data_IF_633325184922
#
_entry.id   IF_633325184922
#
_cell.length_a   1.000
_cell.length_b   1.000
_cell.length_c   1.000
_cell.angle_alpha   90.00
_cell.angle_beta   90.00
_cell.angle_gamma   90.00
#
_symmetry.space_group_name_H-M   'P 1'
#
loop_
_entity.id
_entity.type
_entity.pdbx_description
1 polymer ?
#
# COMPACT_ATOMS: atom_id res chain seq x y z
N UNK A 1 20.44 20.27 0.01
CA UNK A 1 21.28 18.96 -0.11
C UNK A 1 21.56 19.39 -1.53
N UNK A 2 22.59 18.33 -2.05
CA UNK A 2 22.97 18.37 -3.40
C UNK A 2 22.22 17.25 -3.85
N UNK A 3 21.13 17.10 -4.37
CA UNK A 3 20.62 15.79 -5.31
C UNK A 3 21.33 15.26 -6.24
N UNK A 4 21.79 14.43 -6.12
CA UNK A 4 22.45 13.68 -7.99
C UNK A 4 21.43 12.48 -8.09
N UNK A 5 20.74 11.98 -9.64
CA UNK A 5 20.20 10.97 -9.92
C UNK A 5 20.03 10.97 -11.42
N UNK A 6 19.36 10.10 -11.75
CA UNK A 6 19.39 9.90 -13.83
C UNK A 6 17.87 10.62 -13.63
N UNK A 7 17.85 11.00 -14.75
CA UNK A 7 16.60 11.56 -15.25
C UNK A 7 16.64 11.55 -16.93
N UNK A 8 15.61 10.74 -16.75
CA UNK A 8 15.24 10.41 -18.50
C UNK A 8 16.74 10.19 -19.07
N UNK A 9 17.55 8.79 -18.59
CA UNK A 9 18.44 8.52 -18.68
C UNK A 9 19.57 9.93 -18.77
N UNK A 10 20.00 10.93 -18.11
CA UNK A 10 20.63 11.79 -17.92
C UNK A 10 20.87 12.07 -16.21
N UNK A 11 22.21 12.07 -15.97
CA UNK A 11 22.48 12.33 -14.95
C UNK A 11 22.69 14.27 -14.57
N UNK A 12 21.40 14.24 -13.54
CA UNK A 12 21.27 15.54 -12.95
C UNK A 12 21.64 15.93 -11.78
N UNK A 13 21.84 17.39 -11.50
CA UNK A 13 21.73 17.37 -10.20
C UNK A 13 20.84 19.12 -9.75
N UNK A 14 20.29 19.08 -8.49
CA UNK A 14 20.03 20.37 -7.86
C UNK A 14 20.03 20.57 -6.63
N UNK A 15 20.02 21.71 -5.81
CA UNK A 15 19.70 22.23 -5.00
C UNK A 15 18.99 22.18 -4.14
N UNK A 16 18.48 21.13 -2.70
CA UNK A 16 16.68 20.95 -2.85
C UNK A 16 16.86 20.79 -0.86
N UNK A 17 15.82 21.38 -0.87
CA UNK A 17 15.37 20.49 0.77
C UNK A 17 15.18 19.07 0.78
N UNK A 18 15.73 18.31 2.18
CA UNK A 18 15.90 17.05 1.85
C UNK A 18 14.16 16.23 1.63
N UNK A 19 13.45 17.09 1.87
CA UNK A 19 11.84 16.43 2.07
C UNK A 19 11.26 17.51 1.20
N UNK A 20 11.97 18.31 -0.13
CA UNK A 20 10.90 18.66 -1.27
C UNK A 20 10.40 17.29 -1.69
N UNK A 21 9.01 17.61 -2.40
CA UNK A 21 8.67 16.51 -2.92
C UNK A 21 9.03 16.40 -4.03
N UNK A 22 9.46 15.21 -5.06
CA UNK A 22 10.05 15.27 -5.82
C UNK A 22 9.18 15.54 -7.26
N UNK A 23 7.87 15.80 -7.33
CA UNK A 23 7.01 16.29 -7.91
C UNK A 23 7.69 17.94 -7.73
N UNK A 24 7.84 18.57 -7.09
CA UNK A 24 8.15 20.25 -7.22
C UNK A 24 9.92 20.08 -7.73
N UNK A 25 10.54 19.06 -7.61
CA UNK A 25 12.16 19.68 -7.28
C UNK A 25 12.22 18.85 -9.27
N UNK A 26 11.46 18.40 -9.69
CA UNK A 26 11.49 17.54 -11.24
C UNK A 26 10.87 18.85 -12.10
N UNK A 27 9.69 19.65 -11.64
CA UNK A 27 8.57 20.78 -11.82
C UNK A 27 9.58 22.45 -12.08
N UNK A 28 9.82 22.48 -10.71
CA UNK A 28 10.32 24.00 -10.67
C UNK A 28 11.65 23.93 -10.60
N UNK A 29 12.57 23.37 -10.08
CA UNK A 29 14.03 22.99 -10.21
C UNK A 29 14.64 22.99 -11.24
N UNK A 30 13.80 21.48 -12.36
CA UNK A 30 14.45 20.83 -13.22
C UNK A 30 13.63 21.43 -14.50
N UNK A 31 12.86 21.63 -14.22
CA UNK A 31 11.71 22.61 -15.40
C UNK A 31 11.02 21.58 -16.73
N UNK A 32 11.10 19.96 -15.86
CA UNK A 32 10.49 18.95 -17.00
C UNK A 32 8.83 18.78 -16.05
N UNK A 33 8.34 19.65 -16.78
CA UNK A 33 6.95 20.33 -16.34
C UNK A 33 5.49 19.30 -16.42
N UNK A 34 5.41 18.50 -17.82
CA UNK A 34 5.26 17.47 -17.88
C UNK A 34 4.29 16.43 -16.95
N UNK A 35 4.96 16.16 -15.85
CA UNK A 35 4.29 15.71 -15.00
C UNK A 35 3.48 16.73 -13.93
N UNK A 36 2.73 16.39 -13.69
CA UNK A 36 1.45 17.64 -13.21
C UNK A 36 1.23 17.27 -11.47
N UNK A 37 0.73 18.43 -11.03
CA UNK A 37 0.34 18.53 -10.03
C UNK A 37 -1.20 18.34 -10.22
N UNK A 38 -1.97 17.67 -9.70
CA UNK A 38 -3.55 17.58 -9.45
C UNK A 38 -4.07 17.67 -7.98
N UNK A 39 -3.79 16.31 -7.40
CA UNK A 39 -4.09 16.61 -6.05
C UNK A 39 -3.33 16.80 -4.80
N UNK A 40 -1.81 16.40 -4.88
CA UNK A 40 -0.74 16.27 -3.86
C UNK A 40 -1.68 15.46 -2.62
N UNK A 41 -2.08 14.43 -3.00
CA UNK A 41 -1.86 13.52 -1.57
C UNK A 41 -2.29 11.72 -2.32
N UNK A 42 -1.59 11.80 -3.61
CA UNK A 42 -1.32 10.21 -4.60
C UNK A 42 -2.87 9.57 -4.65
N UNK A 43 -3.95 10.22 -4.91
CA UNK A 43 -5.13 10.14 -5.36
C UNK A 43 -5.40 9.77 -7.02
N UNK A 44 -4.84 11.14 -7.65
CA UNK A 44 -4.80 11.55 -8.96
C UNK A 44 -4.17 10.43 -10.07
N UNK A 45 -2.95 10.43 -9.56
CA UNK A 45 -2.26 9.85 -10.37
C UNK A 45 -1.22 11.06 -11.90
N UNK A 46 -1.96 12.02 -11.39
CA UNK A 46 -1.42 12.91 -12.57
C UNK A 46 0.21 13.31 -12.74
N UNK A 47 0.97 13.14 -11.30
CA UNK A 47 2.22 13.15 -10.92
C UNK A 47 3.23 11.58 -11.39
N UNK A 48 2.52 10.51 -11.60
CA UNK A 48 2.81 9.83 -11.75
C UNK A 48 4.31 9.60 -12.27
N UNK A 49 5.69 9.00 -11.75
CA UNK A 49 6.82 8.89 -12.79
C UNK A 49 6.97 7.14 -12.60
N UNK A 50 8.32 6.81 -13.34
CA UNK A 50 8.97 5.53 -13.02
C UNK A 50 10.00 6.43 -12.06
N UNK A 51 10.50 5.51 -10.80
CA UNK A 51 11.36 5.54 -9.41
C UNK A 51 11.44 3.73 -9.93
N UNK A 52 12.90 3.97 -10.12
CA UNK A 52 13.55 3.01 -10.85
C UNK A 52 13.04 1.43 -11.21
N UNK A 53 12.40 2.12 -12.54
CA UNK A 53 11.33 1.21 -12.79
C UNK A 53 10.07 0.62 -12.51
N UNK A 54 9.66 1.75 -10.98
CA UNK A 54 8.79 1.34 -10.48
C UNK A 54 8.02 2.20 -10.65
N UNK A 55 6.15 1.97 -11.12
CA UNK A 55 5.53 3.60 -11.10
C UNK A 55 5.34 3.96 -9.21
N UNK A 56 5.51 4.99 -9.73
CA UNK A 56 4.83 6.03 -8.62
C UNK A 56 4.13 7.44 -8.44
N UNK A 57 3.90 7.52 -7.17
CA UNK A 57 3.37 9.75 -7.06
C UNK A 57 4.81 10.55 -6.76
N UNK A 58 5.11 11.03 -7.65
CA UNK A 58 6.31 12.05 -7.33
C UNK A 58 5.65 13.12 -6.58
N UNK A 59 4.63 13.12 -6.45
CA UNK A 59 3.76 14.47 -5.05
C UNK A 59 4.15 13.93 -3.49
N UNK A 60 4.61 12.51 -3.02
CA UNK A 60 4.42 11.42 -1.85
C UNK A 60 6.25 11.15 -1.89
N UNK A 61 6.77 11.65 -2.77
CA UNK A 61 8.33 10.91 -2.77
C UNK A 61 9.19 11.86 -2.37
N UNK A 62 10.13 12.09 -1.04
CA UNK A 62 10.62 13.26 -0.75
C UNK A 62 12.14 13.26 -1.62
N UNK A 63 12.67 13.73 -1.63
CA UNK A 63 13.75 14.45 -2.98
C UNK A 63 14.95 13.02 -2.57
N UNK A 64 15.34 13.42 -0.78
CA UNK A 64 15.77 12.62 -0.15
C UNK A 64 16.01 10.99 -0.64
N UNK A 65 14.74 10.78 -0.85
CA UNK A 65 14.71 9.42 -1.87
C UNK A 65 14.94 8.94 -3.45
N UNK A 66 14.92 10.33 -3.81
CA UNK A 66 15.21 10.41 -5.90
C UNK A 66 16.92 10.02 -5.50
N UNK A 67 17.79 10.43 -4.39
CA UNK A 67 19.27 10.04 -4.77
C UNK A 67 19.48 8.84 -5.22
N UNK A 68 20.49 8.96 -6.19
CA UNK A 68 21.14 8.17 -6.73
C UNK A 68 19.73 6.95 -7.80
N UNK A 69 18.81 7.26 -7.81
CA UNK A 69 18.28 6.43 -8.29
C UNK A 69 17.72 6.56 -9.85
N UNK A 70 16.91 6.21 -10.67
CA UNK A 70 16.94 6.42 -12.07
C UNK A 70 15.19 6.98 -12.32
N UNK A 71 14.66 8.14 -12.12
CA UNK A 71 13.77 8.77 -12.70
C UNK A 71 13.20 8.84 -14.58
N UNK A 72 11.71 8.43 -14.82
CA UNK A 72 11.29 8.41 -15.81
C UNK A 72 10.61 8.96 -15.77
N UNK A 73 10.33 10.19 -16.50
CA UNK A 73 9.11 11.23 -16.57
C UNK A 73 8.56 10.87 -18.10
N UNK A 74 7.53 11.64 -18.63
CA UNK A 74 6.79 11.56 -19.41
C UNK A 74 7.57 12.33 -20.79
N UNK A 75 8.33 13.24 -20.18
CA UNK A 75 9.34 13.80 -21.18
C UNK A 75 10.78 13.03 -21.36
N UNK A 76 10.69 11.95 -21.25
CA UNK A 76 11.46 10.56 -21.27
C UNK A 76 11.39 9.95 -22.45
N UNK A 77 10.07 9.65 -22.90
CA UNK A 77 9.38 9.05 -24.16
C UNK A 77 9.32 9.84 -25.28
N UNK A 78 9.65 9.66 -26.46
CA UNK A 78 9.82 10.08 -27.68
C UNK A 78 8.37 10.91 -27.97
N UNK A 79 7.88 11.16 -27.12
CA UNK A 79 6.47 11.78 -27.97
C UNK A 79 5.80 11.18 -28.67
N UNK A 80 5.64 11.79 -29.69
CA UNK A 80 4.67 11.32 -30.80
C UNK A 80 5.04 10.00 -31.83
N UNK A 81 6.72 9.85 -31.64
CA UNK A 81 7.08 8.41 -32.07
C UNK A 81 7.32 7.88 -30.93
N UNK A 82 6.91 7.91 -29.62
CA UNK A 82 6.74 6.76 -28.75
C UNK A 82 5.21 5.98 -29.05
N UNK A 83 4.83 5.05 -29.84
CA UNK A 83 3.61 4.41 -29.91
C UNK A 83 2.79 4.19 -28.93
N UNK A 84 3.42 3.78 -27.65
CA UNK A 84 2.02 4.03 -26.76
C UNK A 84 1.05 5.64 -26.87
N UNK A 85 2.13 6.78 -26.66
CA UNK A 85 1.71 8.04 -26.42
C UNK A 85 1.09 8.17 -27.81
N UNK A 86 1.48 7.59 -29.08
CA UNK A 86 0.87 7.65 -30.79
C UNK A 86 -0.67 6.71 -30.56
N UNK A 87 -0.61 5.62 -29.23
CA UNK A 87 -1.81 5.47 -29.55
C UNK A 87 -2.72 6.04 -28.71
N UNK A 88 -2.54 6.69 -27.60
CA UNK A 88 -3.41 7.54 -26.91
C UNK A 88 -3.69 8.68 -27.77
N UNK A 89 -3.43 9.23 -28.50
CA UNK A 89 -3.59 10.54 -29.44
C UNK A 89 -4.95 9.54 -30.50
N UNK A 90 -4.24 8.55 -31.21
CA UNK A 90 -5.22 8.05 -32.26
C UNK A 90 -6.66 7.25 -31.69
N UNK A 91 -6.34 7.05 -30.60
CA UNK A 91 -7.78 6.35 -30.07
C UNK A 91 -8.44 7.38 -29.33
N UNK A 92 -7.99 8.84 -29.98
CA UNK A 92 -8.95 9.83 -29.15
C UNK A 92 -8.95 9.92 -27.33
N UNK A 93 -7.85 9.21 -26.77
CA UNK A 93 -7.84 9.13 -25.39
C UNK A 93 -7.79 10.60 -24.54
N UNK A 94 -7.28 11.72 -25.17
CA UNK A 94 -6.95 12.86 -25.05
C UNK A 94 -7.78 13.61 -25.15
N UNK A 95 -8.54 14.52 -24.31
CA UNK A 95 -9.08 15.44 -24.28
C UNK A 95 -8.71 17.19 -23.48
N UNK A 96 -8.65 17.34 -22.13
CA UNK A 96 -8.22 18.60 -21.82
C UNK A 96 -6.37 18.07 -21.36
N UNK A 97 -5.82 16.83 -21.65
CA UNK A 97 -4.56 16.42 -21.66
C UNK A 97 -3.61 15.97 -20.32
N UNK A 98 -4.50 16.79 -19.28
CA UNK A 98 -3.96 17.15 -17.82
C UNK A 98 -3.75 15.64 -17.30
N UNK A 99 -4.21 14.70 -17.28
CA UNK A 99 -3.81 13.57 -16.65
C UNK A 99 -3.56 12.39 -17.62
N UNK A 100 -2.87 12.91 -18.69
CA UNK A 100 -2.42 11.72 -20.10
C UNK A 100 -1.06 11.13 -19.37
N UNK A 101 0.14 12.43 -19.18
CA UNK A 101 1.05 11.60 -18.66
C UNK A 101 1.33 11.02 -17.36
N UNK A 102 0.59 11.14 -16.65
CA UNK A 102 0.36 10.34 -15.51
C UNK A 102 -0.30 9.15 -15.77
N UNK A 103 -1.32 8.61 -17.17
CA UNK A 103 -1.90 7.77 -17.77
C UNK A 103 -0.75 6.79 -18.40
N UNK A 104 -0.15 7.67 -19.28
CA UNK A 104 0.86 6.72 -19.92
C UNK A 104 1.82 6.15 -19.10
N UNK A 105 2.70 6.86 -18.08
CA UNK A 105 3.66 6.33 -17.43
C UNK A 105 2.90 5.09 -16.75
N UNK A 106 1.95 5.12 -16.33
CA UNK A 106 1.26 4.09 -15.37
C UNK A 106 1.02 2.89 -16.61
N UNK A 107 0.46 3.02 -17.80
CA UNK A 107 0.37 1.78 -18.86
C UNK A 107 1.20 1.48 -19.23
N UNK A 108 2.57 2.72 -19.72
CA UNK A 108 4.19 1.81 -19.58
C UNK A 108 4.46 0.42 -18.34
N UNK A 109 3.99 1.13 -16.77
CA UNK A 109 4.54 0.56 -16.36
C UNK A 109 3.69 -0.88 -16.28
N UNK A 110 2.22 -1.30 -16.34
CA UNK A 110 2.05 -2.41 -16.64
C UNK A 110 2.47 -3.07 -17.79
N UNK A 111 2.57 -2.30 -19.00
CA UNK A 111 3.18 -3.18 -20.52
C UNK A 111 4.54 -3.67 -20.16
N UNK A 112 5.02 -3.11 -19.47
CA UNK A 112 6.49 -3.41 -18.95
C UNK A 112 6.49 -4.88 -18.09
N UNK A 113 5.65 -4.77 -17.05
CA UNK A 113 5.21 -6.26 -16.37
C UNK A 113 4.81 -7.26 -16.60
N UNK A 114 4.00 -6.93 -17.98
CA UNK A 114 2.75 -7.76 -18.22
C UNK A 114 2.48 -7.19 -19.75
N UNK A 115 3.47 -7.85 -20.84
CA UNK A 115 3.23 -7.21 -22.24
C UNK A 115 1.61 -7.98 -22.95
N UNK A 116 0.96 -8.74 -22.17
CA UNK A 116 -0.41 -8.83 -22.96
C UNK A 116 -1.31 -8.84 -21.82
N UNK A 117 -1.85 -7.66 -21.35
CA UNK A 117 -2.62 -7.70 -19.93
C UNK A 117 -4.21 -7.92 -20.82
N UNK A 118 -5.11 -8.56 -19.65
CA UNK A 118 -6.11 -8.09 -20.84
C UNK A 118 -6.86 -7.08 -20.35
N UNK A 119 -7.99 -7.00 -20.27
CA UNK A 119 -8.78 -5.56 -20.19
C UNK A 119 -9.30 -5.05 -18.47
N UNK A 120 -9.46 -6.22 -17.29
CA UNK A 120 -9.63 -6.41 -15.90
C UNK A 120 -8.18 -5.62 -15.15
N UNK A 121 -6.94 -6.34 -16.04
CA UNK A 121 -5.63 -5.95 -15.40
C UNK A 121 -5.47 -4.42 -16.04
N UNK A 122 -5.63 -4.18 -16.73
CA UNK A 122 -5.72 -2.90 -17.61
C UNK A 122 -6.44 -1.75 -16.65
N UNK A 123 -7.78 -1.83 -16.11
CA UNK A 123 -8.21 -1.26 -15.34
C UNK A 123 -7.57 -0.95 -14.03
N UNK A 124 -7.66 -2.29 -13.44
CA UNK A 124 -6.34 -2.56 -12.56
C UNK A 124 -5.50 -1.85 -12.19
N UNK A 125 -4.74 -2.01 -13.13
CA UNK A 125 -3.24 -1.04 -12.82
C UNK A 125 -3.42 0.63 -13.41
N UNK A 126 -4.42 1.14 -14.26
CA UNK A 126 -4.99 2.24 -14.13
C UNK A 126 -5.96 2.88 -13.05
N UNK A 127 -6.28 2.14 -12.48
CA UNK A 127 -7.20 2.60 -10.86
C UNK A 127 -6.74 3.51 -10.46
N UNK A 128 -5.38 3.69 -9.94
CA UNK A 128 -4.73 5.19 -8.78
C UNK A 128 -4.72 6.34 -10.53
N UNK A 129 -5.21 6.22 -11.39
CA UNK A 129 -5.13 7.39 -12.13
C UNK A 129 -6.47 8.00 -12.89
N UNK A 130 -6.80 9.04 -12.22
CA UNK A 130 -7.95 9.35 -12.93
C UNK A 130 -8.22 10.86 -13.80
N UNK A 131 -9.05 10.61 -14.33
CA UNK A 131 -9.19 11.44 -15.65
C UNK A 131 -11.11 11.58 -15.50
N UNK A 132 -11.10 12.90 -15.55
CA UNK A 132 -12.64 13.58 -15.56
C UNK A 132 -13.34 13.91 -17.10
N UNK A 133 -12.41 14.18 -18.04
CA UNK A 133 -13.43 14.03 -19.42
C UNK A 133 -13.45 13.09 -19.92
N UNK A 134 -12.42 12.05 -20.62
CA UNK A 134 -12.86 10.66 -21.66
C UNK A 134 -13.78 9.94 -20.94
N UNK A 135 -14.22 9.53 -19.74
CA UNK A 135 -15.01 8.35 -19.33
C UNK A 135 -14.10 6.82 -19.39
N UNK A 136 -12.78 7.34 -19.76
CA UNK A 136 -11.39 5.93 -19.60
C UNK A 136 -11.82 4.82 -20.48
N UNK A 137 -12.99 4.99 -21.57
CA UNK A 137 -13.16 3.46 -22.86
C UNK A 137 -12.00 3.79 -23.52
N UNK A 138 -11.98 5.09 -24.07
CA UNK A 138 -10.65 5.02 -24.77
C UNK A 138 -9.10 4.98 -24.93
N UNK A 139 -9.12 5.51 -23.52
CA UNK A 139 -7.88 5.46 -22.48
C UNK A 139 -7.39 3.79 -22.59
N UNK A 140 -8.57 2.81 -22.10
CA UNK A 140 -7.98 1.34 -22.22
C UNK A 140 -8.11 0.76 -23.61
N UNK A 141 -8.80 1.61 -24.45
CA UNK A 141 -8.51 0.65 -26.51
C UNK A 141 -6.90 1.06 -26.63
N UNK A 142 -6.72 2.79 -26.31
CA UNK A 142 -4.83 3.00 -26.25
C UNK A 142 -4.01 1.99 -25.72
N UNK A 143 -4.26 1.72 -24.76
CA UNK A 143 -3.18 0.80 -24.20
C UNK A 143 -3.58 -1.28 -24.60
N UNK A 144 -4.78 -1.59 -25.42
CA UNK A 144 -4.84 -2.64 -25.59
C UNK A 144 -4.09 -2.45 -27.12
N UNK A 145 -4.08 -1.21 -27.72
CA UNK A 145 -3.71 -1.40 -29.18
C UNK A 145 -2.22 -1.30 -29.29
N UNK A 146 -1.42 -0.34 -28.04
CA UNK A 146 0.23 -0.72 -27.88
C UNK A 146 0.79 -1.68 -27.42
N UNK A 147 -0.60 -2.48 -26.79
CA UNK A 147 0.32 -4.12 -26.26
C UNK A 147 -0.11 -4.94 -27.59
N UNK A 148 -1.21 -4.95 -28.18
CA UNK A 148 -1.45 -5.66 -29.36
C UNK A 148 -0.47 -5.42 -30.51
N UNK A 149 -0.04 -3.76 -30.62
CA UNK A 149 1.22 -3.66 -31.74
C UNK A 149 2.70 -4.54 -30.64
N UNK A 150 2.92 -4.92 -30.02
CA UNK A 150 4.11 -5.20 -28.90
C UNK A 150 4.96 -4.12 -28.23
N UNK A 151 3.97 -3.27 -27.97
CA UNK A 151 5.00 -2.29 -27.15
C UNK A 151 5.50 -3.00 -25.58
N UNK A 152 5.15 -3.92 -25.47
CA UNK A 152 5.62 -4.06 -23.70
C UNK A 152 7.02 -5.27 -24.45
N UNK A 153 6.54 -5.76 -25.47
CA UNK A 153 7.69 -7.08 -25.45
C UNK A 153 9.29 -6.11 -26.27
N UNK A 154 8.55 -5.00 -26.73
CA UNK A 154 9.69 -3.77 -26.97
C UNK A 154 10.51 -3.12 -25.94
N UNK A 155 10.17 -3.53 -24.79
CA UNK A 155 10.63 -2.56 -24.15
C UNK A 155 11.69 -2.89 -22.87
N UNK A 156 12.60 -2.47 -23.51
CA UNK A 156 14.03 -3.11 -22.96
C UNK A 156 14.06 -2.31 -21.78
N UNK A 157 14.13 -2.90 -20.79
CA UNK A 157 14.94 -2.24 -19.50
C UNK A 157 16.20 -2.30 -19.60
N UNK A 158 16.97 -1.32 -19.30
CA UNK A 158 17.97 -1.32 -18.59
C UNK A 158 17.47 -1.84 -17.34
N UNK A 159 18.63 -2.79 -16.52
CA UNK A 159 17.84 -3.06 -15.16
C UNK A 159 18.70 -1.95 -14.29
N UNK A 160 17.58 -1.18 -14.07
CA UNK A 160 18.10 0.08 -13.07
C UNK A 160 19.50 -0.52 -11.91
N UNK A 161 20.47 0.26 -12.19
CA UNK A 161 21.57 0.50 -11.70
C UNK A 161 21.51 0.62 -10.05
N UNK A 162 21.35 -0.75 -9.33
CA UNK A 162 20.83 -0.48 -8.15
C UNK A 162 22.62 0.07 -7.32
N UNK A 163 22.48 1.94 -7.31
CA UNK A 163 23.34 2.67 -6.97
C UNK A 163 23.08 2.49 -5.22
N UNK A 164 23.97 1.46 -4.62
CA UNK A 164 23.93 1.64 -3.17
C UNK A 164 23.82 2.78 -2.23
N UNK A 165 22.27 2.93 -2.20
CA UNK A 165 21.79 4.69 -1.72
C UNK A 165 22.29 4.79 -0.36
N UNK A 166 22.33 3.46 0.51
CA UNK A 166 22.62 3.46 2.31
C UNK A 166 24.06 3.82 2.53
N UNK A 167 25.74 3.18 1.56
CA UNK A 167 26.71 3.22 1.85
C UNK A 167 27.16 4.09 3.47
N UNK A 168 26.50 5.31 3.37
CA UNK A 168 27.15 6.04 4.72
C UNK A 168 25.64 6.82 5.27
N UNK A 169 25.96 6.71 6.82
CA UNK A 169 25.50 7.72 7.46
C UNK A 169 25.54 9.02 6.87
N UNK A 170 23.94 9.60 6.41
CA UNK A 170 23.86 11.34 6.35
C UNK A 170 23.23 12.01 6.98
N UNK A 171 23.99 12.92 7.76
CA UNK A 171 22.58 13.82 8.34
C UNK A 171 22.76 14.95 7.47
N UNK A 172 21.75 15.48 7.03
CA UNK A 172 21.29 16.70 5.96
C UNK A 172 20.71 17.75 7.24
N UNK A 173 21.68 18.45 7.27
CA UNK A 173 21.53 20.22 7.79
C UNK A 173 20.84 21.01 6.77
N UNK A 174 19.15 21.68 6.43
CA UNK A 174 18.69 22.44 5.79
C UNK A 174 18.93 23.50 6.45
N UNK A 175 18.41 24.88 5.98
CA UNK A 175 17.54 25.86 6.53
C UNK A 175 16.36 25.22 7.28
N UNK A 176 16.16 25.89 8.46
CA UNK A 176 15.35 25.58 8.91
C UNK A 176 13.49 25.11 8.22
N UNK A 177 12.91 23.65 8.84
CA UNK A 177 13.01 23.18 9.92
C UNK A 177 13.19 21.32 9.77
N UNK A 178 14.56 20.88 9.33
CA UNK A 178 14.43 19.25 9.44
C UNK A 178 15.93 19.14 9.09
N UNK A 179 16.54 18.16 10.57
CA UNK A 179 16.94 17.39 10.51
C UNK A 179 17.35 16.04 10.10
N UNK A 180 17.59 15.49 9.11
CA UNK A 180 17.55 14.10 8.19
C UNK A 180 18.38 12.76 8.52
N UNK A 181 18.17 12.29 9.10
CA UNK A 181 18.79 10.76 9.18
C UNK A 181 18.84 10.09 8.23
N UNK A 182 19.93 9.32 8.05
CA UNK A 182 19.83 8.43 6.67
C UNK A 182 20.68 7.11 7.76
N UNK A 183 19.78 6.40 8.00
CA UNK A 183 21.15 5.32 8.52
C UNK A 183 21.62 3.96 7.69
N UNK A 184 22.46 3.71 8.05
CA UNK A 184 23.23 2.87 6.86
C UNK A 184 22.51 1.26 7.08
N UNK A 185 22.19 0.79 8.72
CA UNK A 185 21.94 -0.59 8.48
C UNK A 185 20.49 -0.30 10.20
N UNK A 186 20.12 -1.79 10.38
CA UNK A 186 18.87 -0.90 11.41
C UNK A 186 19.70 -1.10 13.20
N UNK A 187 21.11 -1.64 13.00
CA UNK A 187 21.95 -1.03 14.26
C UNK A 187 21.53 0.49 14.37
N UNK A 188 21.94 0.92 13.69
CA UNK A 188 22.59 2.70 13.47
C UNK A 188 20.69 3.37 13.77
N UNK A 189 19.97 2.52 12.81
CA UNK A 189 18.42 3.44 13.12
C UNK A 189 18.05 2.77 14.82
N UNK A 190 18.43 2.09 15.49
CA UNK A 190 17.88 1.90 16.52
C UNK A 190 18.57 3.01 17.66
N UNK A 191 19.92 3.14 17.27
CA UNK A 191 20.82 4.05 18.25
C UNK A 191 20.56 5.25 17.87
N UNK A 192 20.24 5.54 16.58
CA UNK A 192 19.26 6.95 16.29
C UNK A 192 18.16 7.26 17.28
N UNK A 193 17.11 6.28 16.75
CA UNK A 193 15.65 6.07 17.35
C UNK A 193 15.84 6.42 19.03
N UNK A 194 16.68 5.71 19.87
CA UNK A 194 17.55 5.68 20.78
C UNK A 194 18.17 7.26 21.58
N UNK A 195 18.53 7.90 20.64
CA UNK A 195 19.10 9.41 21.42
C UNK A 195 18.11 10.21 20.55
N UNK A 196 16.89 9.95 19.99
CA UNK A 196 15.92 11.10 19.52
C UNK A 196 14.76 10.35 19.55
N UNK A 197 14.19 9.97 20.46
CA UNK A 197 12.90 9.48 20.84
C UNK A 197 11.72 10.36 20.20
N UNK A 198 11.56 11.84 19.72
CA UNK A 198 11.02 12.47 19.43
C UNK A 198 10.78 12.07 17.92
N UNK A 199 11.80 11.57 17.14
CA UNK A 199 12.37 11.59 15.36
C UNK A 199 11.18 10.87 15.07
N UNK A 200 10.41 11.06 14.10
CA UNK A 200 9.48 11.14 13.07
C UNK A 200 10.15 9.92 12.34
N UNK A 201 9.83 8.98 12.15
CA UNK A 201 10.26 7.83 11.56
C UNK A 201 9.42 7.83 9.95
N UNK A 202 10.49 7.92 8.60
CA UNK A 202 10.42 7.89 7.17
C UNK A 202 10.16 6.65 6.76
N UNK A 203 9.29 6.27 5.36
CA UNK A 203 9.52 5.29 4.94
C UNK A 203 8.51 5.45 3.60
N UNK A 204 7.51 5.01 3.09
CA UNK A 204 6.77 4.92 2.10
C UNK A 204 6.05 6.56 1.75
N UNK A 205 5.99 7.32 2.71
CA UNK A 205 6.16 8.75 3.13
C UNK A 205 4.31 8.62 2.13
N UNK A 206 3.53 7.64 2.25
CA UNK A 206 2.01 7.94 1.52
C UNK A 206 1.15 8.10 2.18
N UNK A 207 1.15 8.66 3.82
CA UNK A 207 0.77 9.36 4.98
C UNK A 207 1.41 10.22 5.30
N UNK A 208 2.78 10.70 5.12
CA UNK A 208 3.73 11.89 5.36
C UNK A 208 2.69 12.83 4.48
N UNK A 209 3.01 13.56 3.74
CA UNK A 209 2.22 14.36 2.46
C UNK A 209 0.80 14.79 2.84
N UNK A 210 -0.22 13.50 2.37
CA UNK A 210 -0.81 14.21 2.50
C UNK A 210 -1.97 14.53 4.48
N UNK A 211 -0.95 14.38 5.41
CA UNK A 211 -0.81 14.79 6.75
C UNK A 211 -0.75 15.83 6.58
N UNK A 212 0.93 16.51 5.93
CA UNK A 212 1.34 18.03 5.83
C UNK A 212 0.47 18.80 5.54
N UNK A 213 -0.33 18.28 4.26
CA UNK A 213 -1.20 19.09 3.40
C UNK A 213 -2.60 19.29 4.19
N UNK A 214 -3.08 18.10 5.51
CA UNK A 214 -3.88 18.78 6.07
C UNK A 214 -3.49 19.59 7.39
N UNK A 215 -2.26 20.21 7.06
CA UNK A 215 -2.18 21.59 8.17
C UNK A 215 -1.37 20.44 9.32
N UNK A 216 -0.85 19.28 9.63
CA UNK A 216 0.04 18.90 10.54
C UNK A 216 1.22 19.54 10.19
N UNK A 217 1.65 19.81 11.62
CA UNK A 217 2.67 20.78 11.50
C UNK A 217 4.09 19.64 10.81
N UNK A 218 4.82 20.23 10.18
CA UNK A 218 6.53 19.67 9.89
C UNK A 218 7.04 18.72 10.98
N UNK A 219 7.54 17.35 11.08
CA UNK A 219 8.30 17.58 12.24
C UNK A 219 9.76 17.88 12.51
N UNK A 220 10.72 18.45 13.41
CA UNK A 220 12.13 19.16 13.15
C UNK A 220 13.03 17.82 12.80
N UNK A 221 12.90 16.98 13.23
CA UNK A 221 13.50 15.13 12.70
C UNK A 221 13.04 14.58 12.08
N UNK A 222 13.62 14.09 11.40
CA UNK A 222 12.89 12.87 10.29
C UNK A 222 14.46 11.76 10.54
N UNK A 223 13.85 10.68 10.56
CA UNK A 223 15.16 9.22 10.14
C UNK A 223 14.01 8.31 8.69
N UNK A 224 14.88 8.37 8.12
CA UNK A 224 14.01 7.73 6.74
C UNK A 224 15.14 6.33 6.61
N UNK A 225 14.17 5.13 6.88
CA UNK A 225 14.39 3.77 7.14
C UNK A 225 13.73 3.32 5.85
N UNK A 226 13.42 4.07 4.30
CA UNK A 226 13.12 3.36 3.11
C UNK A 226 14.11 2.41 2.51
N UNK A 227 14.06 1.11 2.42
CA UNK A 227 14.57 0.15 1.58
C UNK A 227 15.97 -0.33 2.70
N UNK A 228 15.69 -0.01 3.82
CA UNK A 228 16.78 -0.51 4.46
C UNK A 228 16.95 -2.08 5.07
N UNK A 229 17.70 -2.67 4.78
CA UNK A 229 17.75 -4.15 4.98
C UNK A 229 17.48 -4.75 6.54
N UNK A 230 17.16 -6.01 6.68
CA UNK A 230 16.22 -6.19 7.85
C UNK A 230 14.84 -5.73 8.02
N UNK A 231 14.58 -5.07 7.44
CA UNK A 231 13.06 -4.81 7.21
C UNK A 231 12.31 -4.81 5.91
N UNK A 232 13.19 -5.11 4.56
CA UNK A 232 12.76 -5.47 3.83
C UNK A 232 12.50 -7.03 2.96
N UNK A 233 12.58 -7.94 4.40
CA UNK A 233 12.01 -9.01 3.37
C UNK A 233 11.04 -10.05 3.57
N UNK A 234 10.54 -11.12 3.03
CA UNK A 234 9.49 -11.88 3.45
C UNK A 234 10.59 -13.25 3.03
N UNK A 235 9.85 -13.91 4.74
CA UNK A 235 10.70 -15.20 4.78
C UNK A 235 10.12 -16.26 5.38
N UNK A 236 10.18 -17.50 4.94
CA UNK A 236 9.64 -18.74 5.71
C UNK A 236 9.92 -18.62 6.79
N UNK A 237 9.40 -19.54 8.01
CA UNK A 237 10.28 -19.84 9.12
C UNK A 237 9.70 -20.77 9.90
N UNK A 238 10.23 -21.48 9.56
CA UNK A 238 9.46 -23.39 10.26
C UNK A 238 7.54 -22.98 10.04
N UNK A 239 7.10 -22.78 10.81
CA UNK A 239 5.61 -22.88 10.84
C UNK A 239 4.92 -21.07 10.84
N UNK A 240 5.75 -20.22 10.13
CA UNK A 240 5.17 -18.74 10.09
C UNK A 240 5.78 -18.27 9.18
N UNK A 241 4.61 -17.07 8.24
CA UNK A 241 5.77 -16.06 7.22
C UNK A 241 6.31 -15.08 8.28
N UNK A 242 7.27 -14.96 8.10
CA UNK A 242 7.89 -13.04 8.77
C UNK A 242 8.02 -12.24 7.58
N UNK A 243 7.03 -10.93 7.70
CA UNK A 243 7.54 -9.70 7.08
C UNK A 243 8.01 -8.99 7.29
N UNK A 244 8.63 -8.22 6.95
CA UNK A 244 9.27 -6.89 7.29
C UNK A 244 8.85 -6.19 7.53
N UNK A 245 8.97 -4.99 8.37
CA UNK A 245 7.79 -3.69 8.44
C UNK A 245 8.25 -2.59 7.06
N UNK A 246 8.93 -2.72 6.08
CA UNK A 246 9.38 -2.08 4.99
C UNK A 246 9.02 -2.36 4.12
N UNK A 247 8.37 -3.61 4.17
CA UNK A 247 7.91 -4.08 3.06
C UNK A 247 6.43 -3.31 2.47
N UNK A 248 6.64 -3.25 1.17
CA UNK A 248 5.69 -2.57 0.17
C UNK A 248 4.22 -3.62 -0.29
N UNK A 249 3.52 -3.23 -0.17
CA UNK A 249 2.66 -3.79 -0.94
C UNK A 249 2.27 -4.47 -1.90
N UNK A 250 2.85 -3.93 -3.04
CA UNK A 250 3.41 -4.28 -4.31
C UNK A 250 4.43 -5.51 -3.77
N UNK A 251 5.35 -5.82 -3.08
CA UNK A 251 6.15 -6.85 -2.51
C UNK A 251 5.19 -8.05 -2.23
N UNK A 252 4.01 -7.74 -1.09
CA UNK A 252 3.55 -8.42 -0.44
C UNK A 252 2.78 -9.24 -1.54
N UNK A 253 2.04 -8.82 -2.68
CA UNK A 253 0.99 -8.82 -3.85
C UNK A 253 1.46 -9.81 -4.70
N UNK A 254 3.29 -9.37 -5.04
CA UNK A 254 3.76 -10.40 -6.02
C UNK A 254 4.76 -11.60 -5.26
N UNK A 255 4.80 -11.91 -3.58
CA UNK A 255 5.12 -12.66 -3.19
C UNK A 255 4.47 -14.40 -3.16
N UNK A 256 5.09 -14.89 -4.04
CA UNK A 256 4.74 -16.11 -3.87
C UNK A 256 4.47 -16.76 -2.31
N UNK A 257 5.52 -16.77 -1.36
CA UNK A 257 4.43 -17.27 -0.28
C UNK A 257 3.34 -16.72 0.43
N UNK A 258 3.29 -15.17 0.14
CA UNK A 258 2.52 -14.78 0.48
C UNK A 258 1.04 -14.88 -0.11
N UNK A 259 1.44 -15.53 -1.82
CA UNK A 259 0.11 -15.74 -2.52
C UNK A 259 -0.37 -17.23 -2.46
N UNK A 260 0.73 -18.19 -2.20
CA UNK A 260 -0.28 -19.16 -1.31
C UNK A 260 -0.25 -19.29 -0.15
N UNK A 261 -0.02 -18.90 0.70
CA UNK A 261 -0.64 -19.37 1.99
C UNK A 261 -1.41 -18.08 2.35
N UNK A 262 -1.26 -16.80 1.94
CA UNK A 262 -2.24 -15.94 2.73
C UNK A 262 -3.14 -15.35 1.51
N UNK A 263 -3.80 -15.70 0.45
CA UNK A 263 -4.35 -15.44 -0.65
C UNK A 263 -5.63 -13.50 -0.01
N UNK A 264 -5.93 -14.21 0.90
CA UNK A 264 -6.75 -12.46 1.39
C UNK A 264 -5.61 -11.82 1.56
N UNK A 265 -4.65 -11.86 2.03
CA UNK A 265 -3.30 -11.09 2.37
C UNK A 265 -2.67 -9.83 0.92
N UNK A 266 -2.94 -10.72 -0.17
CA UNK A 266 -3.11 -10.48 -1.64
C UNK A 266 -4.36 -9.46 -2.00
N UNK A 267 -5.14 -9.92 -1.34
CA UNK A 267 -6.82 -9.37 -1.98
C UNK A 267 -6.50 -7.91 -1.01
N UNK A 268 -6.14 -7.80 0.15
CA UNK A 268 -6.32 -6.86 0.90
C UNK A 268 -5.44 -5.68 0.56
N UNK A 269 -4.02 -6.52 0.14
CA UNK A 269 -2.90 -5.19 -0.48
C UNK A 269 -3.35 -4.66 -1.84
N UNK A 270 -3.85 -5.87 -2.32
CA UNK A 270 -4.06 -4.79 -3.73
C UNK A 270 -5.48 -4.26 -4.11
N UNK A 271 -5.79 -3.42 -2.96
CA UNK A 271 -7.22 -2.47 -2.47
C UNK A 271 -6.56 -1.36 -1.78
N UNK A 272 -5.58 -1.46 -1.36
CA UNK A 272 -4.61 -0.27 -0.72
C UNK A 272 -4.06 0.61 -1.45
N UNK A 273 -5.12 1.95 -1.99
CA UNK A 273 -4.41 2.80 -2.59
C UNK A 273 -4.88 2.32 -4.35
N UNK A 274 -3.64 2.65 -4.83
CA UNK A 274 -3.76 2.47 -6.58
C UNK A 274 -2.18 1.88 -6.58
N UNK A 275 -1.74 1.49 -7.56
CA UNK A 275 -0.43 1.32 -8.04
C UNK A 275 0.40 1.67 -7.71
N UNK A 276 0.27 2.74 -7.81
CA UNK A 276 1.66 3.84 -7.51
C UNK A 276 1.57 4.10 -6.05
N UNK A 277 0.51 4.10 -5.20
CA UNK A 277 0.67 3.72 -3.79
C UNK A 277 1.35 2.62 -3.48
N UNK A 278 0.82 1.89 -3.59
CA UNK A 278 1.24 0.17 -3.28
C UNK A 278 2.25 -0.48 -3.80
N UNK A 279 3.28 0.78 -4.66
CA UNK A 279 5.23 0.61 -4.91
C UNK A 279 5.57 1.08 -3.72
N UNK A 280 4.82 2.45 -2.50
CA UNK A 280 5.76 2.56 -1.67
C UNK A 280 4.98 2.43 -0.68
N UNK A 281 3.60 2.57 -0.22
CA UNK A 281 3.33 2.16 0.75
C UNK A 281 3.50 0.54 1.45
N UNK A 282 4.00 1.03 3.33
CA UNK A 282 4.58 -0.55 3.48
C UNK A 282 3.63 -0.90 4.63
N UNK A 283 3.70 -2.42 5.17
CA UNK A 283 2.71 -3.15 6.18
C UNK A 283 2.84 -2.36 7.45
N UNK A 284 4.62 -2.16 7.86
CA UNK A 284 4.91 -1.44 8.72
C UNK A 284 4.24 -0.17 8.87
N UNK A 285 4.11 0.46 7.75
CA UNK A 285 3.75 2.21 7.79
C UNK A 285 2.12 2.25 8.30
N UNK A 286 1.22 1.26 7.43
CA UNK A 286 0.09 0.62 7.65
C UNK A 286 -0.28 0.83 9.50
N UNK A 287 0.52 -0.45 9.52
CA UNK A 287 0.12 -0.65 10.90
C UNK A 287 0.54 0.64 11.91
N UNK A 288 1.75 1.11 12.26
CA UNK A 288 1.92 2.26 12.96
C UNK A 288 1.32 3.46 12.85
N UNK A 289 0.75 4.04 11.65
CA UNK A 289 -0.23 4.89 11.38
C UNK A 289 -1.50 4.81 12.08
N UNK A 290 -1.58 3.56 12.70
CA UNK A 290 -2.98 3.54 13.57
C UNK A 290 -4.20 4.52 12.81
N UNK A 291 -4.66 4.30 11.75
CA UNK A 291 -5.63 4.66 11.38
C UNK A 291 -6.87 3.82 11.41
N UNK A 292 -8.04 3.97 12.18
CA UNK A 292 -9.46 3.15 12.10
C UNK A 292 -9.75 2.61 10.61
N UNK A 293 -9.52 3.29 10.03
CA UNK A 293 -9.99 3.10 8.26
C UNK A 293 -8.49 2.02 7.80
N UNK A 294 -7.57 1.86 8.15
CA UNK A 294 -6.74 0.86 7.53
C UNK A 294 -7.64 -0.30 7.39
N UNK A 295 -6.89 -1.28 6.69
CA UNK A 295 -7.72 -2.39 5.74
C UNK A 295 -6.87 -3.22 6.72
N UNK A 296 -5.44 -3.52 6.67
CA UNK A 296 -4.26 -4.64 7.15
C UNK A 296 -4.74 -5.08 8.50
N UNK A 297 -5.19 -4.30 9.17
CA UNK A 297 -5.15 -4.47 10.73
C UNK A 297 -5.92 -5.73 10.91
N UNK A 298 -7.48 -5.45 10.57
CA UNK A 298 -8.70 -6.96 10.76
C UNK A 298 -8.43 -8.13 10.25
N UNK A 299 -7.70 -8.19 9.38
CA UNK A 299 -7.03 -9.05 8.40
C UNK A 299 -5.80 -9.86 9.29
N UNK A 300 -4.72 -9.12 9.61
CA UNK A 300 -3.74 -9.79 10.77
C UNK A 300 -4.55 -10.38 12.10
N UNK A 301 -5.55 -9.33 12.38
CA UNK A 301 -6.06 -10.17 13.77
C UNK A 301 -6.61 -11.39 13.43
N UNK A 302 -7.15 -11.58 12.22
CA UNK A 302 -8.12 -13.26 12.01
C UNK A 302 -6.65 -14.46 11.65
N UNK A 303 -5.73 -13.58 11.04
CA UNK A 303 -4.71 -14.59 10.94
C UNK A 303 -3.78 -14.65 12.21
N UNK A 304 -3.71 -14.31 13.56
CA UNK A 304 -3.31 -14.62 14.65
C UNK A 304 -2.08 -13.82 14.26
N UNK A 305 -1.60 -12.55 13.94
CA UNK A 305 -0.31 -12.40 13.70
C UNK A 305 0.13 -11.75 15.05
N UNK A 306 1.67 -11.95 15.03
CA UNK A 306 2.58 -11.49 16.34
C UNK A 306 3.42 -10.02 15.54
N UNK A 307 3.54 -8.76 16.04
CA UNK A 307 4.19 -7.64 15.72
C UNK A 307 5.81 -8.04 16.56
N UNK A 308 6.83 -8.15 16.13
CA UNK A 308 7.94 -8.07 16.40
C UNK A 308 9.01 -6.67 16.43
N UNK A 309 8.93 -5.76 18.29
CA UNK A 309 9.06 -4.75 18.18
C UNK A 309 10.52 -4.03 18.68
N UNK A 310 11.31 -3.93 18.17
CA UNK A 310 12.67 -3.60 18.63
C UNK A 310 13.11 -2.10 18.89
N UNK A 311 13.67 -2.16 19.85
CA UNK A 311 14.90 -1.22 19.73
C UNK A 311 16.37 -1.86 20.01
N UNK A 312 17.28 -0.46 20.34
CA UNK A 312 18.81 -0.92 20.70
C UNK A 312 18.73 -1.77 21.99
N UNK A 313 17.90 -2.14 22.79
CA UNK A 313 18.36 -3.00 24.10
C UNK A 313 17.75 -4.07 23.98
N UNK A 314 16.88 -4.32 22.58
CA UNK A 314 16.27 -5.64 22.96
C UNK A 314 15.29 -5.81 21.53
N UNK A 315 14.32 -6.80 21.61
CA UNK A 315 13.48 -7.03 21.33
C UNK A 315 12.29 -7.66 22.01
N UNK A 316 11.19 -6.99 21.78
CA UNK A 316 9.90 -8.09 22.34
C UNK A 316 8.80 -7.99 21.23
N UNK A 317 7.91 -9.07 21.75
CA UNK A 317 6.75 -9.35 21.04
C UNK A 317 5.16 -9.14 21.24
N UNK A 318 4.27 -8.36 20.28
CA UNK A 318 3.19 -8.04 20.76
C UNK A 318 2.14 -8.86 20.07
N UNK A 319 1.19 -9.32 20.52
CA UNK A 319 0.30 -9.87 19.79
C UNK A 319 -0.73 -8.60 19.25
N UNK A 320 -1.00 -8.69 17.29
CA UNK A 320 -1.26 -7.90 16.94
C UNK A 320 -2.39 -7.13 17.68
N UNK A 321 -3.98 -7.94 18.18
CA UNK A 321 -5.30 -7.49 19.13
C UNK A 321 -4.23 -6.38 20.11
N UNK A 322 -3.15 -6.24 20.70
CA UNK A 322 -3.03 -5.78 21.60
C UNK A 322 -1.94 -4.36 21.34
N UNK A 323 -1.80 -4.44 19.92
CA UNK A 323 -0.84 -3.19 19.44
C UNK A 323 -1.57 -1.82 19.71
N UNK A 324 -2.41 -2.33 19.43
CA UNK A 324 -3.27 -0.62 19.35
C UNK A 324 -3.83 -0.18 20.74
N UNK A 325 -3.70 1.28 21.37
CA UNK A 325 -4.43 1.52 22.94
C UNK A 325 -5.29 2.32 22.62
N UNK A 326 -5.65 3.05 21.39
CA UNK A 326 -6.53 3.86 20.92
C UNK A 326 -6.55 4.72 19.60
N UNK A 327 -7.34 5.67 19.20
CA UNK A 327 -7.62 5.48 17.72
C UNK A 327 -5.89 6.29 17.32
N UNK A 328 -5.10 6.43 16.35
CA UNK A 328 -4.19 6.72 16.35
C UNK A 328 -2.88 6.74 17.28
N UNK A 329 -3.02 5.49 17.68
CA UNK A 329 -2.30 5.42 19.18
C UNK A 329 -2.10 4.04 19.07
N UNK A 330 -0.52 3.28 18.94
CA UNK A 330 -0.05 2.12 19.47
C UNK A 330 0.68 2.11 20.74
N UNK A 331 1.09 0.65 21.38
CA UNK A 331 1.74 0.55 22.24
C UNK A 331 3.40 0.40 22.62
N UNK A 332 3.99 1.06 21.11
CA UNK A 332 5.52 1.51 20.37
C UNK A 332 5.82 2.55 22.08
N UNK A 333 6.66 1.99 22.23
CA UNK A 333 7.84 3.08 23.15
C UNK A 333 8.33 3.79 22.06
N UNK A 334 8.47 4.75 22.60
CA UNK A 334 9.30 6.08 21.60
C UNK A 334 10.89 5.89 21.31
N UNK A 335 11.63 4.96 22.07
CA UNK A 335 12.66 4.23 21.35
C UNK A 335 12.59 2.97 20.91
N UNK A 336 11.43 2.61 20.25
CA UNK A 336 10.92 1.62 19.59
C UNK A 336 10.94 1.57 17.99
N UNK A 337 11.14 0.60 17.44
CA UNK A 337 10.20 0.59 15.74
C UNK A 337 9.87 -0.75 15.64
N UNK A 338 8.65 -0.94 14.71
CA UNK A 338 7.86 -1.84 14.46
C UNK A 338 8.96 -2.85 13.55
N UNK A 339 9.36 -3.78 14.02
CA UNK A 339 10.63 -4.54 12.73
C UNK A 339 10.37 -5.29 12.16
N UNK A 340 9.00 -6.37 12.42
CA UNK A 340 8.56 -7.32 11.81
C UNK A 340 7.51 -7.63 11.75
N UNK A 341 6.10 -8.38 11.45
CA UNK A 341 5.19 -9.27 11.20
C UNK A 341 5.30 -10.79 11.19
N UNK A 342 5.38 -11.75 11.96
CA UNK A 342 4.75 -13.07 12.02
C UNK A 342 3.46 -13.74 11.90
N UNK A 343 3.17 -14.19 11.07
CA UNK A 343 1.88 -14.39 10.64
C UNK A 343 1.98 -16.33 10.68
N UNK A 344 1.33 -16.71 11.42
CA UNK A 344 1.47 -18.02 11.60
C UNK A 344 0.88 -18.99 10.41
N UNK A 345 1.18 -20.04 9.58
CA UNK A 345 0.91 -21.03 8.84
C UNK A 345 -0.36 -21.22 8.97
N UNK A 346 -1.52 -20.95 7.99
CA UNK A 346 -3.01 -21.38 8.36
C UNK A 346 -2.65 -23.16 7.88
N UNK A 347 -3.80 -23.81 8.95
CA UNK A 347 -3.73 -25.52 8.67
C UNK A 347 -3.83 -25.64 7.11
N UNK A 348 -4.14 -26.55 6.68
CA UNK A 348 -4.56 -27.18 5.39
C UNK A 348 -5.99 -26.86 5.12
N UNK A 349 -6.90 -26.62 4.25
CA UNK A 349 -8.31 -26.30 4.11
C UNK A 349 -8.60 -25.08 4.45
N UNK A 350 -7.97 -24.12 5.73
CA UNK A 350 -8.70 -23.17 5.79
C UNK A 350 -8.72 -22.24 4.93
N UNK A 351 -9.79 -21.44 4.75
CA UNK A 351 -10.78 -20.29 4.28
C UNK A 351 -10.25 -18.91 4.79
N UNK A 352 -10.32 -18.33 4.05
CA UNK A 352 -9.56 -16.84 4.21
C UNK A 352 -10.80 -15.97 3.88
N UNK A 353 -11.06 -14.58 4.20
CA UNK A 353 -11.71 -13.59 3.32
C UNK A 353 -11.20 -12.12 3.78
N UNK A 354 -11.19 -11.22 3.24
CA UNK A 354 -11.41 -9.77 3.15
C UNK A 354 -12.18 -9.15 2.39
N UNK A 355 -13.37 -8.42 2.65
CA UNK A 355 -14.12 -7.57 2.36
C UNK A 355 -13.89 -6.00 2.90
N UNK A 356 -13.89 -5.43 1.79
CA UNK A 356 -13.75 -3.65 1.66
C UNK A 356 -14.99 -3.31 1.21
N UNK A 357 -15.56 -2.11 1.60
CA UNK A 357 -16.47 -1.31 1.04
C UNK A 357 -16.21 0.09 1.28
N UNK A 358 -16.61 1.13 0.05
CA UNK A 358 -15.93 2.46 0.03
C UNK A 358 -17.38 3.40 -0.98
N UNK A 359 -16.76 4.32 -1.33
CA UNK A 359 -17.80 4.77 -2.19
C UNK A 359 -17.70 4.87 -3.36
N UNK A 360 -16.62 3.92 -3.87
CA UNK A 360 -16.17 3.69 -5.43
C UNK A 360 -15.47 2.15 -5.25
N UNK A 361 -15.33 1.38 -6.02
CA UNK A 361 -14.15 0.11 -6.20
C UNK A 361 -13.03 0.12 -5.60
N UNK A 362 -12.41 1.52 -6.02
CA UNK A 362 -11.08 1.61 -6.14
C UNK A 362 -10.73 2.77 -5.06
N UNK A 363 -9.26 2.96 -5.41
CA UNK A 363 -8.85 4.47 -4.88
C UNK A 363 -10.08 5.32 -3.05
N UNK A 364 -10.57 4.45 -1.94
CA UNK A 364 -11.49 4.87 -1.55
C UNK A 364 -10.93 4.13 -0.06
N UNK A 365 -10.57 4.78 0.73
CA UNK A 365 -11.04 5.40 2.13
C UNK A 365 -12.11 3.99 2.43
N UNK A 366 -11.69 2.64 3.65
CA UNK A 366 -12.58 1.98 4.14
C UNK A 366 -13.91 2.35 4.68
N UNK A 367 -14.97 2.47 4.46
CA UNK A 367 -16.30 3.01 5.24
C UNK A 367 -16.41 1.53 6.16
N UNK A 368 -16.03 0.29 5.77
CA UNK A 368 -16.11 -0.94 6.48
C UNK A 368 -15.24 -2.14 6.01
N UNK A 369 -14.45 -2.59 6.51
CA UNK A 369 -14.28 -3.79 6.07
C UNK A 369 -14.37 -4.62 7.00
N UNK A 370 -14.05 -5.88 6.86
CA UNK A 370 -14.71 -7.82 7.03
C UNK A 370 -13.80 -8.42 7.10
N UNK A 371 -12.70 -9.00 7.93
CA UNK A 371 -11.69 -9.51 7.41
C UNK A 371 -12.64 -11.47 8.35
N UNK A 372 -12.07 -12.89 7.75
CA UNK A 372 -12.02 -13.57 8.77
C UNK A 372 -11.11 -14.99 7.97
N UNK A 373 -11.57 -15.44 9.14
CA UNK A 373 -10.40 -16.80 8.32
C UNK A 373 -11.39 -18.11 9.19
N UNK A 374 -11.44 -19.53 8.33
CA UNK A 374 -12.25 -20.45 8.87
C UNK A 374 -11.68 -21.69 9.03
N UNK A 375 -12.41 -22.64 9.33
CA UNK A 375 -12.34 -24.16 9.02
C UNK A 375 -13.52 -24.70 9.25
N UNK A 376 -14.49 -25.67 7.97
CA UNK A 376 -14.94 -26.23 8.04
C UNK A 376 -15.39 -27.63 7.85
N UNK A 377 -15.78 -28.90 8.83
CA UNK A 377 -15.29 -30.06 8.44
C UNK A 377 -16.78 -30.75 8.60
N UNK A 378 -17.35 -31.75 7.72
CA UNK A 378 -18.63 -31.90 7.38
C UNK A 378 -19.70 -31.46 7.99
N UNK A 379 -19.57 -30.01 7.12
CA UNK A 379 -20.55 -29.16 7.21
C UNK A 379 -20.55 -28.29 8.52
N UNK A 380 -19.73 -28.57 9.63
CA UNK A 380 -19.33 -27.80 11.06
C UNK A 380 -18.10 -27.19 11.24
N UNK A 381 -18.52 -25.51 11.37
CA UNK A 381 -17.26 -24.88 11.81
C UNK A 381 -16.61 -25.60 13.09
N UNK A 382 -15.37 -25.74 12.56
CA UNK A 382 -14.28 -26.37 13.63
C UNK A 382 -12.86 -24.60 14.23
N UNK A 383 -13.01 -23.75 13.86
CA UNK A 383 -12.20 -22.11 13.68
C UNK A 383 -13.20 -21.53 13.20
N UNK A 384 -12.84 -20.77 13.91
CA UNK A 384 -13.58 -19.11 13.43
C UNK A 384 -13.19 -18.05 14.12
N UNK A 385 -12.64 -17.20 13.05
CA UNK A 385 -11.81 -15.77 13.25
C UNK A 385 -12.66 -14.55 12.63
N UNK A 386 -13.46 -13.07 12.93
CA UNK A 386 -14.05 -12.15 12.35
C UNK A 386 -13.92 -10.93 12.58
N UNK A 387 -12.87 -10.50 12.26
CA UNK A 387 -12.51 -9.22 12.84
C UNK A 387 -13.34 -8.18 11.64
N UNK A 388 -13.38 -6.82 12.32
CA UNK A 388 -14.05 -5.22 11.06
C UNK A 388 -13.22 -4.68 11.83
N UNK A 389 -12.88 -3.81 10.49
CA UNK A 389 -12.32 -2.21 10.43
C UNK A 389 -13.28 -1.14 10.60
N UNK A 390 -13.36 0.12 10.62
CA UNK A 390 -14.19 1.47 10.31
C UNK A 390 -15.45 1.15 11.29
N UNK A 391 -15.20 0.25 11.65
CA UNK A 391 -16.42 0.07 13.02
C UNK A 391 -16.39 0.61 14.38
N UNK A 392 -15.09 0.63 14.76
CA UNK A 392 -14.48 1.39 16.07
C UNK A 392 -13.24 2.16 15.65
N UNK A 393 -13.16 2.84 16.82
CA UNK A 393 -11.71 3.48 16.96
C UNK A 393 -10.17 2.84 16.42
N UNK A 394 -10.29 1.30 16.79
CA UNK A 394 -9.44 0.28 16.50
C UNK A 394 -10.42 -0.71 15.99
N UNK A 395 -9.84 -1.73 15.21
CA UNK A 395 -9.84 -3.20 14.50
C UNK A 395 -10.74 -3.92 15.64
N UNK A 396 -11.59 -4.40 15.83
CA UNK A 396 -12.03 -5.23 16.59
C UNK A 396 -12.98 -6.92 16.09
N UNK A 397 -12.52 -7.96 16.78
CA UNK A 397 -13.37 -9.36 16.84
C UNK A 397 -14.94 -9.19 17.18
N UNK A 398 -15.42 -9.77 16.52
CA UNK A 398 -16.94 -10.33 16.52
C UNK A 398 -16.59 -11.18 17.78
N UNK A 399 -16.54 -11.25 18.61
CA UNK A 399 -15.98 -12.52 19.64
C UNK A 399 -17.73 -12.89 19.74
N UNK A 400 -18.93 -12.52 20.30
CA UNK A 400 -20.53 -13.14 20.13
C UNK A 400 -20.53 -13.93 18.94
N UNK A 401 -20.11 -13.62 17.79
CA UNK A 401 -20.34 -13.94 16.60
C UNK A 401 -19.62 -15.42 16.42
N UNK A 402 -18.49 -15.13 16.73
CA UNK A 402 -17.62 -16.55 16.65
C UNK A 402 -17.82 -17.84 17.78
N UNK A 403 -17.89 -16.99 18.61
CA UNK A 403 -18.74 -17.95 19.60
C UNK A 403 -20.12 -19.25 19.67
N UNK A 404 -20.83 -18.00 18.86
CA UNK A 404 -21.92 -18.83 18.00
C UNK A 404 -21.88 -19.47 17.28
N UNK A 405 -20.81 -19.58 16.37
CA UNK A 405 -20.72 -20.07 15.02
C UNK A 405 -19.62 -21.19 15.45
N UNK A 406 -18.93 -21.36 16.45
CA UNK A 406 -18.61 -22.57 16.42
C UNK A 406 -18.81 -23.74 17.25
N UNK A 407 -18.40 -24.74 16.39
CA UNK A 407 -19.30 -26.28 16.27
C UNK A 407 -20.73 -26.20 15.70
N UNK A 408 -21.10 -25.04 15.14
CA UNK A 408 -22.40 -24.88 14.38
C UNK A 408 -22.10 -25.79 12.60
N UNK A 409 -23.07 -26.27 12.43
CA UNK A 409 -23.67 -26.63 11.24
C UNK A 409 -23.85 -25.62 10.25
N UNK A 410 -23.48 -25.32 9.47
CA UNK A 410 -23.48 -24.23 8.44
C UNK A 410 -25.05 -24.41 7.90
N UNK A 411 -25.95 -24.16 8.35
CA UNK A 411 -27.28 -24.03 8.36
C UNK A 411 -27.86 -22.60 7.77
N UNK A 412 -28.83 -22.52 6.93
CA UNK A 412 -29.61 -21.01 6.86
C UNK A 412 -29.93 -20.53 7.54
N UNK A 413 -30.24 -21.15 8.64
CA UNK A 413 -30.76 -20.62 9.57
C UNK A 413 -29.58 -20.17 10.95
N UNK A 414 -28.65 -20.51 10.95
CA UNK A 414 -27.51 -20.07 11.40
C UNK A 414 -26.41 -19.36 10.56
N UNK A 415 -26.59 -18.90 9.34
CA UNK A 415 -26.14 -18.22 8.58
C UNK A 415 -26.51 -16.66 8.70
N UNK A 416 -28.22 -16.36 8.62
CA UNK A 416 -28.98 -15.84 8.94
C UNK A 416 -29.04 -15.32 10.09
N UNK A 417 -29.11 -15.85 11.52
CA UNK A 417 -28.55 -15.97 12.59
C UNK A 417 -27.18 -14.93 12.73
N UNK A 418 -26.51 -15.35 13.00
CA UNK A 418 -24.92 -14.89 12.50
C UNK A 418 -24.44 -13.70 11.85
N UNK A 419 -25.71 -13.66 10.84
CA UNK A 419 -25.51 -11.93 10.20
C UNK A 419 -26.44 -10.94 11.02
N UNK A 420 -27.58 -11.31 11.21
CA UNK A 420 -28.22 -10.54 12.50
C UNK A 420 -27.30 -9.79 13.78
N UNK A 421 -26.56 -10.97 14.53
CA UNK A 421 -25.87 -10.85 15.50
C UNK A 421 -24.73 -10.13 15.08
N UNK A 422 -23.66 -9.92 14.15
CA UNK A 422 -22.57 -9.21 13.76
C UNK A 422 -23.12 -7.77 13.33
N UNK A 423 -24.37 -7.29 12.83
CA UNK A 423 -24.81 -5.87 12.64
C UNK A 423 -25.15 -5.56 13.72
N UNK A 424 -25.53 -6.05 14.72
CA UNK A 424 -25.54 -5.51 16.03
C UNK A 424 -24.87 -5.39 16.64
N UNK A 425 -23.23 -6.08 16.76
CA UNK A 425 -22.62 -6.21 17.39
C UNK A 425 -21.58 -4.89 17.09
N UNK A 426 -21.80 -4.03 15.98
CA UNK A 426 -20.82 -2.94 15.31
C UNK A 426 -21.83 -1.66 15.66
N UNK A 427 -21.37 -0.90 15.85
CA UNK A 427 -21.68 1.05 16.26
C UNK A 427 -21.08 1.81 15.66
N UNK A 428 -21.14 1.99 14.63
CA UNK A 428 -19.63 2.83 13.78
C UNK A 428 -20.23 4.55 13.60
N UNK A 429 -19.51 4.80 13.84
CA UNK A 429 -20.23 6.75 14.14
C UNK A 429 -20.66 6.99 13.05
N UNK A 430 -20.82 6.81 11.80
CA UNK A 430 -21.68 7.67 10.29
C UNK A 430 -22.34 6.60 9.61
N UNK A 431 -23.57 6.67 8.88
CA UNK A 431 -24.10 6.13 7.98
C UNK A 431 -24.46 4.79 9.23
N UNK A 432 -25.13 4.84 10.60
CA UNK A 432 -24.93 4.13 11.31
C UNK A 432 -25.85 2.30 10.65
N UNK A 433 -27.30 2.93 10.24
CA UNK A 433 -28.26 1.66 9.56
C UNK A 433 -27.51 1.20 8.11
N UNK A 434 -26.62 1.57 7.88
CA UNK A 434 -26.26 1.30 6.37
C UNK A 434 -25.19 0.23 6.25
N UNK A 435 -24.50 0.95 7.73
CA UNK A 435 -23.02 0.28 7.66
C UNK A 435 -23.40 -0.96 8.31
N UNK A 436 -24.16 -1.44 9.85
CA UNK A 436 -24.52 -2.17 10.33
C UNK A 436 -24.91 -3.32 9.32
N UNK A 437 -26.21 -3.21 9.02
CA UNK A 437 -26.44 -3.69 7.40
C UNK A 437 -25.77 -4.76 6.46
N UNK A 438 -25.21 -3.90 6.22
CA UNK A 438 -23.72 -4.66 5.07
C UNK A 438 -22.65 -5.01 5.91
N UNK A 439 -22.64 -5.19 6.72
CA UNK A 439 -21.46 -6.00 7.86
C UNK A 439 -22.35 -7.15 8.17
N UNK A 440 -23.88 -6.86 8.62
CA UNK A 440 -24.55 -8.49 8.99
C UNK A 440 -24.09 -8.98 7.25
N UNK A 441 -25.00 -8.67 6.03
CA UNK A 441 -24.49 -9.20 4.70
C UNK A 441 -23.54 -9.27 4.21
N UNK A 442 -22.45 -9.17 5.24
CA UNK A 442 -21.39 -9.57 4.13
C UNK A 442 -20.10 -11.09 5.41
N UNK A 443 -21.15 -10.49 6.56
CA UNK A 443 -20.64 -12.15 7.31
C UNK A 443 -21.78 -13.26 6.67
N UNK A 444 -23.40 -13.29 6.24
CA UNK A 444 -24.27 -13.86 5.66
C UNK A 444 -23.55 -14.55 4.45
N UNK A 445 -23.12 -13.78 3.93
CA UNK A 445 -22.01 -13.99 2.72
C UNK A 445 -21.00 -14.99 2.54
N UNK A 446 -20.06 -14.09 3.79
CA UNK A 446 -18.97 -15.51 3.79
C UNK A 446 -19.48 -16.64 4.01
N UNK A 447 -20.33 -16.91 5.28
CA UNK A 447 -20.65 -18.38 5.71
C UNK A 447 -21.51 -18.86 4.24
N UNK A 448 -21.80 -18.22 3.67
CA UNK A 448 -22.62 -19.13 2.26
C UNK A 448 -21.52 -19.27 1.93
N UNK A 449 -20.18 -18.83 0.92
CA UNK A 449 -19.27 -18.96 0.48
C UNK A 449 -18.33 -20.40 0.99
N UNK A 450 -18.44 -20.73 2.23
CA UNK A 450 -17.88 -21.45 3.26
C UNK A 450 -18.61 -22.61 2.75
N UNK A 451 -19.55 -22.26 2.86
CA UNK A 451 -20.72 -23.67 2.87
C UNK A 451 -20.53 -23.97 1.30
N UNK A 452 -21.16 -23.64 0.30
CA UNK A 452 -21.33 -23.97 -0.95
C UNK A 452 -19.72 -24.17 -1.75
N UNK A 453 -18.26 -24.11 -1.14
CA UNK A 453 -17.10 -24.52 -1.29
C UNK A 453 -17.08 -26.11 -0.69
N UNK A 454 -18.18 -26.48 -0.10
CA UNK A 454 -18.20 -28.14 0.56
C UNK A 454 -18.58 -29.20 -0.16
N UNK A 455 -19.40 -28.68 -1.53
CA UNK A 455 -19.96 -29.43 -2.30
C UNK A 455 -19.11 -29.15 -3.65
#
# INVERSE_FOLDING_TARGET
MRLQFILNEREVAAEVSPLDRLLDVLREELGHTGTKEGCGEGECGACSVLLDGKLVNSCLVPALQARGADVLTIEGLDGKDDELQRAFVEEGAVQCGFCIPGMVLAARALLQDNPHPNRDEIKHALAGNLCRCTGYERIFRAVERAAAAGYGERLKLKQPQKRGLRCESVQLRGSEPSWVFLPKNLKEALEILSNHPDITLLSGCTDFYPDLKKEKPEPEKVMDIWGLEGLMEIELKGNYLEIGSGVTFAAIISSEPVKKHFPALVSAGSMIGGVAVQNRATIGGNLVNASAAADIPPLLFVLGATLVLQSKDGTREVPVTEFYSGYRKTVLRPNELLKSIKIPLPLPETRQFFYKRGSRLALTISRLSVAGFARVDGGVITDIRIAVGSMSPIPMFLTEVQNYLEGQRLTDEVIRKAGLMASQAVSPRTSTDYRKRVTGRLISRFLLELRDKQG
#
